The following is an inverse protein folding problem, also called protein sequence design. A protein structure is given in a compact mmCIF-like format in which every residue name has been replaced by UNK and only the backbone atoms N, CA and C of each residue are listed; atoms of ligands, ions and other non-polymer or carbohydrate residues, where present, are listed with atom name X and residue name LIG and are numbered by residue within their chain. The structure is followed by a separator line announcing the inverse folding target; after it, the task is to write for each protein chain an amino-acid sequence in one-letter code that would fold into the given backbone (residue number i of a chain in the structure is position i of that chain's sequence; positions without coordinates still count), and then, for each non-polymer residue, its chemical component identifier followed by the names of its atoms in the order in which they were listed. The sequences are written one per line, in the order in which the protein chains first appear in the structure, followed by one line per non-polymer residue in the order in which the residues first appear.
data_IF_938840579282
#
_entry.id   IF_938840579282
#
_cell.length_a   1.000
_cell.length_b   1.000
_cell.length_c   1.000
_cell.angle_alpha   90.00
_cell.angle_beta   90.00
_cell.angle_gamma   90.00
#
_symmetry.space_group_name_H-M   'P 1'
#
loop_
_entity.id
_entity.type
_entity.pdbx_description
1 polymer ?
#
# COMPACT_ATOMS: atom_id res chain seq x y z
N UNK A 1 -3.12 19.83 37.12
CA UNK A 1 -2.47 19.77 35.58
C UNK A 1 -3.38 20.73 34.61
N UNK A 2 -2.28 21.47 34.01
CA UNK A 2 -2.97 22.10 33.46
C UNK A 2 -3.56 22.35 31.67
N UNK A 3 -4.41 22.77 31.64
CA UNK A 3 -5.09 22.92 30.57
C UNK A 3 -4.49 23.81 29.14
N UNK A 4 -3.38 22.95 28.72
CA UNK A 4 -2.60 22.71 27.79
C UNK A 4 -4.01 23.12 26.27
N UNK A 5 -3.37 24.72 25.58
CA UNK A 5 -4.82 25.26 25.28
C UNK A 5 -5.24 24.25 23.86
N UNK A 6 -6.81 24.19 24.22
CA UNK A 6 -7.38 23.96 22.40
C UNK A 6 -7.09 24.40 21.54
N UNK A 7 -5.97 25.69 21.45
CA UNK A 7 -5.61 26.21 20.23
C UNK A 7 -4.44 25.88 19.02
N UNK A 8 -3.80 24.98 19.67
CA UNK A 8 -2.80 24.46 18.66
C UNK A 8 -3.55 23.28 18.04
N UNK A 9 -4.39 22.52 18.49
CA UNK A 9 -4.80 21.12 17.83
C UNK A 9 -5.71 21.82 16.56
N UNK A 10 -6.22 22.86 16.58
CA UNK A 10 -7.09 23.02 15.59
C UNK A 10 -6.28 23.50 14.19
N UNK A 11 -5.29 23.95 14.13
CA UNK A 11 -4.39 24.65 13.43
C UNK A 11 -3.81 23.43 12.38
N UNK A 12 -3.55 22.34 12.59
CA UNK A 12 -2.93 21.12 11.95
C UNK A 12 -4.13 20.17 10.81
N UNK A 13 -5.05 21.04 11.42
CA UNK A 13 -6.50 19.82 10.07
C UNK A 13 -6.76 20.66 9.53
N UNK A 14 -6.99 21.61 8.69
CA UNK A 14 -7.37 23.00 8.52
C UNK A 14 -6.16 23.06 6.70
N UNK A 15 -5.02 22.24 7.02
CA UNK A 15 -3.97 22.63 5.85
C UNK A 15 -4.66 21.80 4.28
N UNK A 16 -5.41 20.81 4.65
CA UNK A 16 -5.48 19.59 3.38
C UNK A 16 -6.90 20.12 3.10
N UNK A 17 -7.64 20.56 1.74
CA UNK A 17 -8.35 20.44 1.32
C UNK A 17 -9.19 19.50 0.73
N UNK A 18 -10.41 18.52 0.65
CA UNK A 18 -11.15 17.76 0.02
C UNK A 18 -10.68 17.61 -1.67
N UNK A 19 -10.27 18.67 -2.47
CA UNK A 19 -10.01 18.42 -3.45
C UNK A 19 -8.40 18.16 -3.87
N UNK A 20 -7.43 18.68 -3.11
CA UNK A 20 -6.45 18.88 -3.09
C UNK A 20 -6.02 17.22 -3.03
N UNK A 21 -6.51 15.93 -1.78
CA UNK A 21 -6.65 14.79 -1.56
C UNK A 21 -7.46 14.31 -2.86
N UNK A 22 -8.94 14.36 -3.83
CA UNK A 22 -9.38 14.17 -5.09
C UNK A 22 -8.25 13.99 -5.94
N UNK A 23 -7.70 15.95 -6.20
CA UNK A 23 -6.43 15.56 -7.21
C UNK A 23 -5.22 14.42 -7.04
N UNK A 24 -4.65 14.42 -5.80
CA UNK A 24 -3.70 13.49 -5.29
C UNK A 24 -4.35 11.96 -5.79
N UNK A 25 -5.28 11.52 -5.44
CA UNK A 25 -5.47 10.46 -5.72
C UNK A 25 -6.40 9.90 -7.06
N UNK A 26 -6.84 11.09 -7.99
CA UNK A 26 -6.82 11.24 -9.24
C UNK A 26 -5.57 10.99 -10.06
N UNK A 27 -4.47 11.52 -9.58
CA UNK A 27 -3.21 11.52 -9.95
C UNK A 27 -2.49 10.00 -9.51
N UNK A 28 -2.77 9.27 -8.64
CA UNK A 28 -1.84 8.46 -7.98
C UNK A 28 -2.98 7.28 -9.20
N UNK A 29 -4.32 6.94 -9.46
CA UNK A 29 -4.86 6.00 -10.57
C UNK A 29 -4.77 6.14 -11.59
N UNK A 30 -4.46 7.81 -12.41
CA UNK A 30 -3.51 7.97 -13.62
C UNK A 30 -2.22 7.32 -13.56
N UNK A 31 -1.33 7.18 -12.41
CA UNK A 31 -0.16 6.38 -13.07
C UNK A 31 -0.20 5.08 -12.81
N UNK A 32 -0.90 4.53 -11.81
CA UNK A 32 -1.31 3.11 -12.26
C UNK A 32 -1.85 2.47 -13.64
N UNK A 33 -2.75 3.47 -13.89
CA UNK A 33 -2.80 3.13 -15.33
C UNK A 33 -1.50 3.31 -16.66
N UNK A 34 -1.05 4.03 -16.38
CA UNK A 34 -0.14 4.19 -17.32
C UNK A 34 0.98 3.36 -16.99
N UNK A 35 0.99 2.96 -15.91
CA UNK A 35 2.18 1.95 -15.47
C UNK A 35 1.65 0.58 -16.16
N UNK A 36 0.71 0.27 -15.45
CA UNK A 36 0.02 -0.84 -16.09
C UNK A 36 0.04 -1.00 -17.76
N UNK A 37 -0.34 0.02 -18.15
CA UNK A 37 -0.18 -0.08 -20.19
C UNK A 37 0.73 0.31 -20.59
N UNK A 38 1.59 0.74 -20.21
CA UNK A 38 2.90 1.07 -20.39
C UNK A 38 3.78 -0.74 -20.29
N UNK A 39 3.73 -1.31 -18.73
CA UNK A 39 4.20 -2.80 -19.01
C UNK A 39 3.71 -3.99 -20.18
N UNK A 40 2.44 -3.71 -20.23
CA UNK A 40 1.87 -4.75 -21.01
C UNK A 40 2.28 -3.87 -22.60
N UNK A 41 1.84 -2.60 -23.02
CA UNK A 41 3.01 -2.47 -24.60
C UNK A 41 4.69 -2.61 -23.99
N UNK A 42 5.67 -3.06 -23.52
CA UNK A 42 6.57 -3.31 -23.51
C UNK A 42 6.73 -5.04 -23.66
N UNK A 43 6.04 -5.42 -23.01
CA UNK A 43 5.70 -7.33 -23.13
C UNK A 43 4.86 -7.12 -24.26
N UNK A 44 3.97 -6.67 -24.81
CA UNK A 44 3.91 -6.70 -26.27
C UNK A 44 5.09 -6.47 -27.60
N UNK A 45 6.21 -5.87 -26.45
CA UNK A 45 7.12 -5.98 -27.65
C UNK A 45 7.17 -4.29 -28.34
N UNK A 46 6.68 -3.60 -28.03
CA UNK A 46 6.94 -2.18 -27.78
C UNK A 46 8.30 -1.58 -27.85
N UNK A 47 8.90 -1.29 -28.50
CA UNK A 47 10.54 -0.34 -28.16
C UNK A 47 10.15 1.24 -28.20
N UNK A 48 9.84 2.00 -26.83
CA UNK A 48 9.44 3.09 -26.82
C UNK A 48 11.08 4.01 -27.03
N UNK A 49 11.02 5.00 -28.01
CA UNK A 49 12.38 5.98 -28.40
C UNK A 49 13.37 5.86 -27.52
N UNK A 50 13.55 5.66 -26.38
CA UNK A 50 14.22 5.93 -25.35
C UNK A 50 14.55 4.88 -24.11
N UNK A 51 15.92 3.67 -24.47
CA UNK A 51 15.55 2.72 -23.93
C UNK A 51 15.54 3.24 -21.74
N UNK A 52 15.94 4.54 -21.67
CA UNK A 52 15.49 4.90 -20.32
C UNK A 52 14.27 4.69 -19.72
N UNK A 53 12.87 4.63 -21.07
CA UNK A 53 11.91 4.68 -20.88
C UNK A 53 11.51 3.75 -20.13
N UNK A 54 11.86 2.49 -20.97
CA UNK A 54 11.79 1.38 -21.09
C UNK A 54 11.91 0.55 -19.91
N UNK A 55 13.20 1.09 -19.33
CA UNK A 55 13.71 0.83 -18.15
C UNK A 55 13.57 1.16 -16.78
N UNK A 56 12.43 2.58 -16.96
CA UNK A 56 11.96 2.75 -15.98
C UNK A 56 10.44 2.79 -15.86
N UNK A 57 9.55 2.35 -16.78
CA UNK A 57 8.41 1.98 -17.14
C UNK A 57 8.09 0.14 -16.69
N UNK A 58 9.39 -0.62 -16.84
CA UNK A 58 9.74 -1.71 -16.91
C UNK A 58 9.20 -2.50 -15.34
N UNK A 59 8.16 -3.15 -15.13
CA UNK A 59 7.61 -3.49 -13.45
C UNK A 59 8.57 -4.80 -13.15
N UNK A 60 9.42 -5.30 -13.90
CA UNK A 60 9.77 -6.62 -13.70
C UNK A 60 11.56 -6.01 -13.10
N UNK A 61 11.86 -4.42 -13.19
CA UNK A 61 13.11 -4.07 -12.65
C UNK A 61 13.19 -3.24 -11.44
N UNK A 62 14.38 -3.90 -10.65
CA UNK A 62 14.37 -2.97 -9.49
C UNK A 62 14.76 -1.58 -9.60
N UNK A 63 14.62 -0.81 -8.44
CA UNK A 63 15.08 0.56 -8.01
C UNK A 63 14.95 1.29 -9.58
N UNK A 64 13.65 1.54 -10.10
CA UNK A 64 13.33 1.80 -10.98
C UNK A 64 12.14 2.71 -10.57
N UNK A 65 11.66 3.58 -11.58
CA UNK A 65 10.50 4.84 -11.38
C UNK A 65 9.20 3.52 -10.61
N UNK A 66 9.18 2.40 -11.17
CA UNK A 66 8.29 1.28 -11.11
C UNK A 66 7.84 0.71 -9.45
N UNK A 67 9.32 0.28 -8.94
CA UNK A 67 9.10 0.13 -7.96
C UNK A 67 8.96 1.30 -6.56
N UNK A 68 9.70 2.69 -6.97
CA UNK A 68 9.41 3.85 -6.37
C UNK A 68 8.09 3.94 -6.06
N UNK A 69 7.51 4.47 -6.94
CA UNK A 69 6.13 4.82 -7.01
C UNK A 69 5.16 3.78 -5.64
N UNK A 70 5.36 2.19 -5.65
CA UNK A 70 4.57 1.78 -4.63
C UNK A 70 4.82 2.04 -3.68
N UNK A 71 6.30 2.37 -3.15
CA UNK A 71 7.11 2.51 -1.95
C UNK A 71 6.42 3.98 -1.19
N UNK A 72 6.39 4.87 -2.44
CA UNK A 72 5.82 6.33 -2.16
C UNK A 72 4.17 6.16 -1.64
N UNK A 73 3.65 5.65 -2.28
CA UNK A 73 2.10 5.06 -1.99
C UNK A 73 2.33 4.68 -0.40
N UNK A 74 3.23 3.51 -0.47
CA UNK A 74 3.38 2.97 0.84
C UNK A 74 3.47 4.25 2.19
N UNK A 75 4.54 4.85 2.42
CA UNK A 75 4.91 6.11 2.71
C UNK A 75 3.53 6.97 3.25
N UNK A 76 2.76 7.52 2.14
CA UNK A 76 2.10 8.63 2.21
C UNK A 76 0.78 7.46 3.34
N UNK A 77 0.68 6.14 2.68
CA UNK A 77 -0.32 5.85 3.92
C UNK A 77 0.33 5.27 5.06
N UNK A 78 1.26 5.25 5.52
CA UNK A 78 2.08 5.26 6.90
C UNK A 78 1.88 6.62 7.26
N UNK A 79 2.28 7.84 6.67
CA UNK A 79 2.02 8.79 7.16
C UNK A 79 0.30 9.11 7.85
N UNK A 80 -0.33 8.77 6.68
CA UNK A 80 -1.63 9.34 6.96
C UNK A 80 -2.40 8.27 8.38
N UNK A 81 -1.82 7.03 8.09
CA UNK A 81 -1.94 6.19 9.88
C UNK A 81 -1.51 6.52 10.80
N UNK A 82 -0.20 7.59 10.73
CA UNK A 82 0.09 8.08 12.31
C UNK A 82 0.01 9.02 12.05
N UNK A 83 -0.78 9.85 11.63
CA UNK A 83 -1.48 11.25 11.95
C UNK A 83 -3.55 11.11 12.58
N UNK A 84 -3.84 9.63 12.16
CA UNK A 84 -4.99 9.25 12.81
C UNK A 84 -4.41 8.78 14.11
N UNK A 85 -3.13 8.00 14.36
CA UNK A 85 -2.70 7.54 15.59
C UNK A 85 -2.64 8.64 16.39
N UNK A 86 -1.84 10.00 15.98
CA UNK A 86 -1.46 10.89 17.09
C UNK A 86 -3.01 12.02 17.65
N UNK A 87 -3.59 11.75 16.62
CA UNK A 87 -5.10 12.30 16.83
C UNK A 87 -6.21 11.98 17.95
N UNK A 88 -5.77 10.53 18.27
CA UNK A 88 -5.95 9.78 19.68
C UNK A 88 -7.43 9.75 19.75
N UNK A 89 -8.02 9.35 18.06
CA UNK A 89 -9.28 8.91 18.11
C UNK A 89 -9.60 7.45 18.28
N UNK A 90 -10.72 6.82 19.26
CA UNK A 90 -11.38 5.95 19.27
C UNK A 90 -10.72 4.84 20.33
N UNK A 91 -11.51 3.58 20.55
CA UNK A 91 -10.41 3.11 21.78
C UNK A 91 -8.67 2.53 21.95
N UNK A 92 -8.20 1.93 22.61
CA UNK A 92 -6.97 1.67 22.70
C UNK A 92 -6.50 0.83 21.25
N UNK A 93 -7.73 -0.08 21.53
CA UNK A 93 -7.22 -0.90 20.36
C UNK A 93 -7.46 -0.80 18.94
N UNK A 94 -8.22 0.60 18.58
CA UNK A 94 -8.17 1.21 17.55
C UNK A 94 -6.72 2.21 17.16
N UNK A 95 -6.33 3.20 18.36
CA UNK A 95 -5.33 3.57 17.74
C UNK A 95 -3.73 3.12 17.85
N UNK A 96 -3.86 1.50 18.65
CA UNK A 96 -2.54 0.75 18.38
C UNK A 96 -2.82 0.02 16.81
N UNK A 97 -3.88 -0.26 16.22
CA UNK A 97 -4.16 -0.44 14.69
C UNK A 97 -4.16 0.43 13.94
N UNK A 98 -3.93 1.58 14.01
CA UNK A 98 -3.60 2.46 13.47
C UNK A 98 -2.01 2.99 13.44
N UNK A 99 -0.95 2.54 14.56
CA UNK A 99 0.18 2.47 14.38
C UNK A 99 0.94 1.36 13.91
N UNK A 100 0.25 0.06 14.05
CA UNK A 100 0.08 -1.22 13.37
C UNK A 100 0.36 -1.02 11.52
N UNK A 101 -0.30 -0.25 11.63
CA UNK A 101 -0.69 0.06 9.78
C UNK A 101 0.21 1.13 9.30
N UNK A 102 0.90 2.02 10.20
CA UNK A 102 1.68 3.00 10.23
C UNK A 102 3.16 2.58 9.91
N UNK A 103 3.64 1.84 10.76
CA UNK A 103 4.48 0.70 10.96
C UNK A 103 5.06 -0.46 9.95
N UNK A 104 3.53 -0.80 9.53
CA UNK A 104 3.75 -1.83 8.53
C UNK A 104 4.04 -1.24 7.10
N UNK A 105 3.14 -0.41 6.95
CA UNK A 105 3.18 0.36 5.60
C UNK A 105 4.35 0.97 5.21
N UNK A 106 5.18 1.58 5.98
CA UNK A 106 6.76 2.17 6.34
C UNK A 106 7.81 1.16 6.08
N UNK A 107 7.32 0.42 6.71
CA UNK A 107 8.29 -1.43 6.63
C UNK A 107 8.06 -1.84 5.20
N UNK A 108 7.07 -2.02 4.66
CA UNK A 108 6.82 -2.07 2.93
C UNK A 108 7.67 -1.02 2.31
N UNK A 109 7.57 0.08 1.97
CA UNK A 109 7.88 0.73 1.81
C UNK A 109 9.62 0.94 1.62
N UNK A 110 10.28 0.90 2.66
CA UNK A 110 11.60 0.50 2.30
C UNK A 110 12.36 -0.74 2.19
N UNK A 111 11.36 -1.59 2.63
CA UNK A 111 11.58 -3.30 1.77
C UNK A 111 11.34 -3.33 0.75
N UNK A 112 10.32 -2.20 -0.38
CA UNK A 112 10.35 -2.46 -1.61
C UNK A 112 11.66 -0.96 -2.28
N UNK A 113 12.10 -0.20 -1.72
CA UNK A 113 13.35 0.56 -1.93
C UNK A 113 14.58 -0.33 -1.92
N UNK A 114 14.94 -1.25 -0.59
CA UNK A 114 15.83 -1.72 -0.36
C UNK A 114 15.92 -3.06 -1.07
N UNK A 115 14.79 -3.84 -1.68
CA UNK A 115 14.32 -4.94 -2.02
C UNK A 115 15.12 -6.16 -1.01
N UNK A 116 14.66 -5.61 1.03
CA UNK A 116 14.63 -6.79 1.73
C UNK A 116 14.43 -7.89 1.87
N UNK A 117 13.10 -7.62 1.23
CA UNK A 117 12.29 -9.23 1.19
C UNK A 117 13.25 -10.09 0.53
N UNK A 118 13.54 -9.71 -0.55
CA UNK A 118 14.14 -10.54 -1.54
C UNK A 118 15.68 -11.21 -0.66
N UNK A 119 16.22 -9.88 -0.23
CA UNK A 119 17.97 -10.54 0.13
C UNK A 119 17.55 -11.41 1.46
N UNK A 120 16.22 -11.45 2.05
CA UNK A 120 16.16 -12.18 3.21
C UNK A 120 15.50 -13.50 2.76
N UNK A 121 15.08 -13.54 1.42
CA UNK A 121 14.79 -14.65 1.14
C UNK A 121 16.40 -15.34 0.32
N UNK A 122 16.87 -14.68 -1.14
CA UNK A 122 18.20 -15.10 -0.89
C UNK A 122 19.06 -15.98 0.26
N UNK A 123 18.85 -15.62 1.12
CA UNK A 123 19.95 -15.16 2.83
C UNK A 123 19.41 -17.12 3.09
N UNK A 124 17.88 -17.03 3.22
CA UNK A 124 17.37 -18.01 3.81
C UNK A 124 17.50 -19.15 3.23
N UNK A 125 17.27 -18.82 2.16
CA UNK A 125 17.79 -20.03 1.01
C UNK A 125 19.23 -20.92 1.26
N UNK A 126 20.07 -19.91 1.00
CA UNK A 126 21.24 -20.71 1.10
C UNK A 126 22.01 -20.73 2.72
N UNK A 127 20.91 -21.20 3.59
CA UNK A 127 21.15 -22.20 4.72
C UNK A 127 20.13 -22.90 4.93
N UNK A 128 18.56 -22.79 4.23
CA UNK A 128 17.80 -23.98 4.37
C UNK A 128 17.90 -25.04 3.31
N UNK A 129 18.60 -24.27 2.36
CA UNK A 129 18.39 -24.88 1.01
C UNK A 129 17.29 -24.57 0.09
N UNK A 130 17.78 -25.03 -1.04
CA UNK A 130 16.51 -25.03 -1.97
C UNK A 130 15.17 -25.23 -2.15
N UNK A 131 14.39 -25.91 -1.38
CA UNK A 131 12.98 -26.18 -0.89
C UNK A 131 12.74 -26.11 -0.07
N UNK A 132 11.29 -25.76 0.44
CA UNK A 132 10.91 -26.10 2.33
C UNK A 132 9.56 -26.19 1.57
N UNK A 133 9.10 -27.41 2.76
CA UNK A 133 7.70 -28.12 2.32
C UNK A 133 7.99 -28.30 1.07
N UNK A 134 8.62 -28.91 0.07
CA UNK A 134 8.06 -29.06 -1.37
C UNK A 134 8.12 -27.70 -2.42
N UNK A 135 8.15 -26.71 -1.91
CA UNK A 135 7.91 -25.50 -2.62
C UNK A 135 9.42 -25.32 -2.82
N UNK A 136 9.65 -24.52 -3.67
CA UNK A 136 11.15 -23.58 -4.12
C UNK A 136 11.20 -22.42 -2.50
N UNK A 137 12.24 -22.52 -2.21
CA UNK A 137 12.70 -21.70 -0.62
C UNK A 137 12.77 -19.81 -1.09
N UNK A 138 11.69 -19.18 -1.00
CA UNK A 138 11.00 -17.94 -1.45
C UNK A 138 10.58 -17.14 -0.03
N UNK A 139 10.79 -15.40 -0.22
CA UNK A 139 10.72 -14.49 0.87
C UNK A 139 9.17 -15.17 1.53
N UNK A 140 8.35 -15.10 0.44
CA UNK A 140 7.01 -15.41 0.81
C UNK A 140 6.44 -16.28 2.26
N UNK A 141 7.37 -17.85 1.65
CA UNK A 141 7.54 -18.83 2.59
C UNK A 141 7.90 -18.53 3.63
N UNK A 142 8.92 -17.57 3.73
CA UNK A 142 9.85 -17.31 5.14
C UNK A 142 9.19 -16.48 6.21
N UNK A 143 8.97 -15.71 5.30
CA UNK A 143 8.02 -14.23 6.02
C UNK A 143 6.56 -14.81 6.11
N UNK A 144 5.74 -15.88 5.68
CA UNK A 144 4.75 -16.52 5.93
C UNK A 144 3.92 -16.63 7.22
N UNK A 145 4.20 -16.68 8.80
CA UNK A 145 4.14 -16.57 10.07
C UNK A 145 4.08 -14.75 10.09
N UNK A 146 4.95 -14.07 9.43
CA UNK A 146 4.89 -12.40 9.70
C UNK A 146 3.41 -11.87 9.22
N UNK A 147 3.52 -12.36 7.25
CA UNK A 147 2.61 -11.94 6.33
C UNK A 147 0.54 -12.28 7.11
N UNK A 148 0.65 -13.76 7.39
CA UNK A 148 -0.58 -14.19 8.13
C UNK A 148 -0.94 -13.46 9.42
N UNK A 149 0.36 -12.70 10.00
CA UNK A 149 -0.24 -12.41 11.30
C UNK A 149 -1.08 -10.92 10.75
N UNK A 150 0.13 -10.31 10.33
CA UNK A 150 -0.27 -8.88 9.80
C UNK A 150 -1.77 -8.82 8.75
N UNK A 151 -2.12 -9.71 8.42
CA UNK A 151 -3.05 -10.35 7.62
C UNK A 151 -4.77 -10.09 8.56
N UNK A 152 -4.50 -10.87 9.64
CA UNK A 152 -5.59 -11.13 9.98
C UNK A 152 -5.39 -9.74 11.03
N UNK A 153 -4.43 -9.21 11.84
CA UNK A 153 -4.43 -7.87 12.28
C UNK A 153 -5.03 -7.15 11.97
N UNK A 154 -4.92 -6.92 10.27
CA UNK A 154 -5.70 -5.35 9.64
C UNK A 154 -7.01 -5.85 9.41
N UNK A 155 -7.16 -7.22 8.82
CA UNK A 155 -8.66 -7.39 9.24
C UNK A 155 -10.05 -6.70 10.22
N UNK A 156 -9.12 -7.82 11.25
CA UNK A 156 -9.46 -7.50 12.25
C UNK A 156 -9.84 -5.64 12.91
N UNK A 157 -8.54 -5.27 12.46
CA UNK A 157 -8.58 -3.63 12.75
C UNK A 157 -10.01 -2.83 12.00
N UNK A 158 -10.21 -3.12 10.25
CA UNK A 158 -10.79 -3.21 9.40
C UNK A 158 -12.12 -3.26 10.07
N UNK A 159 -12.73 -4.29 10.33
CA UNK A 159 -13.58 -4.31 10.69
C UNK A 159 -14.26 -3.83 11.93
N UNK A 160 -13.54 -3.37 13.05
CA UNK A 160 -13.84 -3.13 14.46
C UNK A 160 -13.60 -1.31 14.44
N UNK A 161 -12.82 -1.24 13.46
CA UNK A 161 -12.27 0.72 13.19
C UNK A 161 -13.24 1.58 12.47
N UNK A 162 -12.64 0.45 11.06
CA UNK A 162 -13.38 1.35 9.56
C UNK A 162 -14.48 1.11 9.17
N UNK A 163 -14.81 -0.20 9.56
CA UNK A 163 -16.48 -0.41 9.67
C UNK A 163 -17.51 0.68 10.38
N UNK A 164 -16.86 1.50 11.05
CA UNK A 164 -17.66 2.98 11.16
C UNK A 164 -17.96 3.85 9.87
N UNK A 165 -17.13 3.40 9.13
CA UNK A 165 -17.30 4.42 8.04
C UNK A 165 -17.76 3.09 6.27
N UNK A 166 -18.57 2.92 6.13
CA UNK A 166 -18.41 1.49 5.51
C UNK A 166 -17.71 1.61 4.14
N UNK A 167 -17.81 2.25 3.76
CA UNK A 167 -16.84 2.62 2.10
C UNK A 167 -15.69 2.95 2.32
N UNK A 168 -15.11 3.78 3.28
CA UNK A 168 -13.71 3.34 3.91
C UNK A 168 -13.35 2.09 3.75
N UNK A 169 -13.81 1.17 4.87
CA UNK A 169 -14.03 -0.23 5.58
C UNK A 169 -14.37 -1.18 3.63
N UNK A 170 -14.91 -0.51 2.75
CA UNK A 170 -15.20 -1.71 1.89
C UNK A 170 -13.73 -1.81 1.01
N UNK A 171 -13.15 -0.40 1.08
CA UNK A 171 -12.18 -0.32 -0.04
C UNK A 171 -10.34 -0.35 0.32
N UNK A 172 -11.01 -0.68 1.73
CA UNK A 172 -9.59 -1.25 3.21
C UNK A 172 -9.52 -3.08 2.32
N UNK A 173 -10.88 -3.05 2.44
CA UNK A 173 -10.96 -4.74 2.19
C UNK A 173 -10.72 -5.14 1.10
N UNK A 174 -11.25 -4.57 -0.41
CA UNK A 174 -10.61 -4.44 -1.30
C UNK A 174 -8.83 -4.76 -1.40
N UNK A 175 -8.08 -3.36 -1.11
CA UNK A 175 -6.81 -3.49 -0.87
C UNK A 175 -5.79 -4.21 -0.39
N UNK A 176 -6.35 -4.60 1.30
CA UNK A 176 -6.16 -6.15 1.11
C UNK A 176 -5.73 -7.38 0.48
N UNK A 177 -7.24 -7.56 -0.19
CA UNK A 177 -7.49 -8.51 -1.43
C UNK A 177 -6.35 -8.26 -2.41
N UNK A 178 -6.19 -6.87 -3.15
CA UNK A 178 -5.20 -7.01 -3.68
C UNK A 178 -3.64 -7.18 -3.65
N UNK A 179 -3.70 -7.10 -2.20
CA UNK A 179 -2.30 -7.46 -1.75
C UNK A 179 -1.97 -8.69 -1.73
N UNK A 180 -3.20 -9.54 -1.56
CA UNK A 180 -2.69 -11.14 -0.90
C UNK A 180 -3.33 -11.81 -2.64
N UNK A 181 -3.07 -11.19 -3.71
CA UNK A 181 -3.37 -11.51 -5.09
C UNK A 181 -1.82 -11.32 -5.61
N UNK A 182 -0.93 -10.05 -5.07
CA UNK A 182 0.04 -10.06 -5.20
C UNK A 182 0.87 -11.29 -4.69
N UNK A 183 1.20 -11.10 -3.23
CA UNK A 183 1.38 -12.58 -2.31
C UNK A 183 1.75 -13.98 -2.95
N UNK A 184 -0.14 -13.83 -3.57
CA UNK A 184 -0.06 -15.54 -4.11
C UNK A 184 0.91 -15.39 -5.35
N UNK A 185 0.95 -14.81 -6.46
CA UNK A 185 1.41 -14.84 -7.19
C UNK A 185 2.84 -14.69 -7.42
N UNK A 186 3.81 -14.29 -5.95
CA UNK A 186 5.13 -14.43 -6.02
C UNK A 186 5.09 -15.73 -5.41
N UNK A 187 4.28 -16.35 -4.49
CA UNK A 187 4.16 -17.65 -4.32
C UNK A 187 4.45 -18.87 -5.09
N UNK A 188 4.33 -18.57 -6.52
CA UNK A 188 3.74 -19.35 -7.74
C UNK A 188 4.71 -19.12 -8.21
N UNK A 189 5.40 -18.31 -8.18
CA UNK A 189 6.73 -17.79 -9.31
C UNK A 189 8.02 -19.06 -9.68
N UNK A 190 7.64 -19.29 -10.53
CA UNK A 190 8.29 -20.87 -11.01
C UNK A 190 9.02 -20.17 -12.32
N UNK A 191 10.41 -20.90 -12.29
CA UNK A 191 11.17 -20.12 -13.18
C UNK A 191 11.33 -21.62 -13.61
N UNK A 192 10.70 -22.66 -13.84
CA UNK A 192 10.40 -23.09 -15.22
C UNK A 192 9.44 -22.32 -16.34
N UNK A 193 8.91 -20.74 -16.26
CA UNK A 193 8.17 -20.28 -17.03
C UNK A 193 9.27 -19.54 -17.70
N UNK A 194 10.44 -19.40 -17.79
CA UNK A 194 11.74 -18.97 -18.38
C UNK A 194 11.63 -19.24 -19.68
N UNK A 195 10.96 -20.21 -20.51
CA UNK A 195 11.16 -20.31 -21.62
C UNK A 195 10.62 -19.04 -22.61
N UNK A 196 11.90 -19.08 -24.17
CA UNK A 196 11.07 -18.06 -24.64
C UNK A 196 9.53 -17.52 -25.34
N UNK A 197 8.74 -19.44 -25.10
CA UNK A 197 7.69 -19.20 -25.43
C UNK A 197 6.74 -18.67 -24.33
N UNK A 198 7.22 -18.65 -22.96
CA UNK A 198 6.53 -18.93 -22.02
C UNK A 198 6.85 -16.47 -21.00
N UNK A 199 7.61 -16.08 -21.94
CA UNK A 199 7.96 -15.02 -21.58
C UNK A 199 6.89 -14.11 -21.50
N UNK A 200 5.64 -13.62 -22.41
CA UNK A 200 4.56 -12.95 -22.41
C UNK A 200 3.57 -13.42 -21.46
N UNK A 201 3.58 -15.21 -20.79
CA UNK A 201 3.30 -15.25 -19.64
C UNK A 201 3.79 -14.55 -18.09
N UNK A 202 5.09 -14.87 -18.44
CA UNK A 202 5.87 -14.39 -17.04
C UNK A 202 6.16 -12.84 -16.84
N UNK A 203 5.70 -11.82 -17.94
CA UNK A 203 5.54 -10.52 -18.42
C UNK A 203 3.71 -10.24 -18.04
N UNK A 204 2.98 -10.69 -18.03
CA UNK A 204 1.24 -10.80 -17.20
C UNK A 204 1.37 -10.99 -16.12
N UNK A 205 2.68 -12.09 -15.65
CA UNK A 205 2.18 -12.20 -14.18
C UNK A 205 3.00 -11.11 -12.96
N UNK A 206 3.86 -10.84 -13.82
CA UNK A 206 5.21 -9.49 -12.82
C UNK A 206 4.03 -8.20 -13.26
N UNK A 207 3.11 -7.84 -14.34
CA UNK A 207 2.13 -6.81 -14.67
C UNK A 207 1.15 -6.59 -13.25
N UNK A 208 0.36 -8.19 -13.13
CA UNK A 208 -0.58 -8.53 -12.74
C UNK A 208 -0.13 -8.18 -10.98
N UNK A 209 0.66 -8.81 -10.49
CA UNK A 209 1.68 -9.03 -9.14
C UNK A 209 1.34 -7.23 -8.92
N UNK A 210 2.61 -6.50 -9.79
CA UNK A 210 3.03 -5.38 -9.13
C UNK A 210 1.60 -4.30 -8.92
N UNK A 211 0.65 -4.70 -10.78
CA UNK A 211 -0.42 -4.01 -10.38
C UNK A 211 -1.30 -3.77 -9.29
N UNK A 212 -1.63 -5.57 -8.45
CA UNK A 212 -2.42 -5.36 -7.62
C UNK A 212 -1.55 -4.62 -6.38
N UNK A 213 -0.31 -4.73 -6.10
CA UNK A 213 0.49 -4.07 -5.21
C UNK A 213 -0.04 -2.40 -4.90
N UNK A 214 0.22 -1.38 -6.18
CA UNK A 214 -0.02 -0.39 -6.51
C UNK A 214 -1.49 0.05 -6.45
N UNK A 215 -2.16 -1.01 -6.92
CA UNK A 215 -4.19 -0.40 -6.29
C UNK A 215 -4.30 -0.81 -5.21
N UNK A 216 -4.17 -1.64 -4.51
CA UNK A 216 -3.63 -2.37 -3.34
C UNK A 216 -3.66 -1.26 -2.20
N UNK A 217 -2.15 -0.76 -2.24
CA UNK A 217 -1.97 0.83 -2.12
C UNK A 217 -2.24 1.48 -1.77
N UNK A 218 -3.15 2.29 -3.02
CA UNK A 218 -3.81 2.92 -3.41
C UNK A 218 -5.47 3.32 -3.11
N UNK A 219 -5.71 1.85 -2.60
CA UNK A 219 -7.26 1.87 -2.08
C UNK A 219 -7.10 1.91 -0.53
N UNK A 220 -5.82 1.27 0.24
CA UNK A 220 -5.82 1.38 2.01
C UNK A 220 -5.60 3.21 2.07
N UNK A 221 -4.84 3.58 1.37
CA UNK A 221 -4.73 5.00 1.39
C UNK A 221 -6.09 5.70 0.92
N UNK A 222 -6.47 5.65 0.63
CA UNK A 222 -8.27 6.18 0.13
C UNK A 222 -8.83 5.72 1.17
N UNK A 223 -8.51 4.54 1.49
CA UNK A 223 -9.63 4.30 2.96
C UNK A 223 -9.02 5.01 4.09
N UNK A 224 -8.06 4.98 4.31
CA UNK A 224 -7.62 5.90 5.52
C UNK A 224 -7.70 7.15 5.38
N UNK A 225 -7.99 7.76 4.45
CA UNK A 225 -8.15 9.29 4.21
C UNK A 225 -9.83 9.61 4.56
N UNK A 226 -10.26 8.83 3.25
CA UNK A 226 -11.98 9.07 3.92
C UNK A 226 -12.06 8.81 5.13
N UNK A 227 -11.53 7.79 5.76
CA UNK A 227 -12.14 7.29 7.52
C UNK A 227 -11.72 9.00 8.09
N UNK A 228 -10.35 9.41 7.80
CA UNK A 228 -10.37 10.78 8.74
C UNK A 228 -11.28 12.16 8.14
N UNK A 229 -11.63 11.94 6.78
CA UNK A 229 -12.57 12.92 6.62
C UNK A 229 -13.58 12.67 6.92
N UNK A 230 -14.31 11.80 7.41
CA UNK A 230 -15.67 11.39 8.32
C UNK A 230 -15.67 11.44 9.32
N UNK A 231 -14.44 11.46 10.32
CA UNK A 231 -14.86 11.14 12.02
C UNK A 231 -14.23 12.77 12.31
N UNK A 232 -13.51 13.63 11.29
CA UNK A 232 -13.37 14.92 11.55
C UNK A 232 -15.12 15.75 11.58
N UNK A 233 -15.70 15.24 11.19
CA UNK A 233 -16.68 16.27 10.84
C UNK A 233 -17.48 15.76 11.84
N UNK A 234 -17.75 14.70 12.80
CA UNK A 234 -18.39 14.46 13.85
C UNK A 234 -17.98 15.21 15.19
N UNK A 235 -17.16 16.15 15.21
CA UNK A 235 -16.85 17.07 16.46
C UNK A 235 -17.59 18.32 16.36
N UNK A 236 -18.61 17.94 16.86
CA UNK A 236 -19.19 19.72 17.51
C UNK A 236 -19.83 20.31 16.53
N UNK A 237 -21.38 20.25 15.76
CA UNK A 237 -22.11 21.15 15.23
C UNK A 237 -22.16 22.76 15.68
N UNK A 238 -22.07 22.61 16.98
CA UNK A 238 -22.18 24.17 17.96
C UNK A 238 -20.99 24.89 18.15
N UNK A 239 -19.80 24.85 17.23
CA UNK A 239 -18.72 26.20 17.82
C UNK A 239 -18.39 26.86 16.49
N UNK A 240 -19.22 26.93 15.45
CA UNK A 240 -18.93 27.86 14.28
C UNK A 240 -20.49 28.78 14.58
N UNK A 241 -20.33 29.63 15.23
CA UNK A 241 -22.14 30.25 15.23
C UNK A 241 -21.88 31.43 13.92
N UNK A 242 -23.10 30.60 13.24
CA UNK A 242 -23.36 31.52 12.10
C UNK A 242 -24.25 33.04 12.94
N UNK A 243 -22.66 33.93 12.57
CA UNK A 243 -22.79 35.84 13.44
C UNK A 243 -22.58 36.08 12.16
N UNK A 244 -23.12 36.15 11.30
CA UNK A 244 -22.98 36.89 10.09
C UNK A 244 -24.25 37.32 9.36
N UNK A 245 -24.71 38.17 10.15
CA UNK A 245 -26.17 38.87 9.51
C UNK A 245 -26.28 39.59 7.83
#
# INVERSE_FOLDING_TARGET
MRKVGASQEETLCRCVSRRQVRAFLALAWLVNGLLLVGNLMLAAGWKPPLNTIAHQINLDHEAVFGSWYPSALLLALGWVALLQFAAGRGWWTARFGWLALALLATALSASEVSQFHEILGRSFKSHVGGTLLGMRTQWPIVLSPFILLSVVTLVAFVRQELARVPAAARLALLGLACWLVAIVLELHDAPALLTPEMRLIHALEVTIEEVSEMVGATLLLTAALRFGFATSKGGSPGACGEGAE
#
